data_IF_013990711406
#
_entry.id   IF_013990711406
#
_cell.length_a   1.000
_cell.length_b   1.000
_cell.length_c   1.000
_cell.angle_alpha   90.00
_cell.angle_beta   90.00
_cell.angle_gamma   90.00
#
_symmetry.space_group_name_H-M   'P 1'
#
loop_
_entity.id
_entity.type
_entity.pdbx_description
1 polymer ?
#
# COMPACT_ATOMS: atom_id res chain seq x y z
N UNK A 1 4.36 10.52 -15.41
CA UNK A 1 4.39 10.20 -14.18
C UNK A 1 4.81 11.02 -13.17
N UNK A 2 3.07 11.69 -12.45
CA UNK A 2 3.60 12.82 -11.50
C UNK A 2 3.99 11.94 -10.77
N UNK A 3 5.51 12.61 -10.15
CA UNK A 3 6.18 11.86 -8.89
C UNK A 3 6.32 12.90 -7.96
N UNK A 4 5.35 14.12 -8.01
CA UNK A 4 5.86 15.31 -7.12
C UNK A 4 4.91 14.92 -6.19
N UNK A 5 5.33 14.29 -5.13
CA UNK A 5 4.46 13.36 -3.54
C UNK A 5 4.50 14.64 -2.49
N UNK A 6 3.81 16.07 -2.79
CA UNK A 6 4.24 16.98 -1.86
C UNK A 6 2.27 17.10 -0.98
N UNK A 7 2.60 17.59 -0.19
CA UNK A 7 1.33 17.48 0.85
C UNK A 7 1.16 16.44 1.84
N UNK A 8 -0.35 16.43 2.16
CA UNK A 8 -0.49 15.48 2.81
C UNK A 8 -1.29 14.13 2.83
N UNK A 9 -0.05 12.91 2.68
CA UNK A 9 -0.53 12.12 2.07
C UNK A 9 -0.99 11.01 3.84
N UNK A 10 -2.30 10.12 3.17
CA UNK A 10 -3.15 9.45 4.54
C UNK A 10 -3.05 8.26 4.16
N UNK A 11 -2.00 7.53 4.95
CA UNK A 11 -2.42 5.95 5.38
C UNK A 11 -3.74 5.38 5.86
N UNK A 12 -4.70 5.20 5.16
CA UNK A 12 -6.12 4.84 5.19
C UNK A 12 -6.32 3.26 6.43
N UNK A 13 -7.18 3.28 7.14
CA UNK A 13 -7.25 3.07 7.92
C UNK A 13 -8.19 1.44 7.21
N UNK A 14 -8.59 0.11 7.34
CA UNK A 14 -9.61 -0.64 7.03
C UNK A 14 -10.55 -0.74 8.13
N UNK A 15 -11.23 -1.10 7.85
CA UNK A 15 -12.73 -0.62 8.92
C UNK A 15 -13.47 -2.41 8.60
N UNK A 16 -13.62 -2.97 9.68
CA UNK A 16 -13.99 -4.29 9.61
C UNK A 16 -15.28 -4.25 10.51
N UNK A 17 -16.54 -4.85 9.82
CA UNK A 17 -17.46 -5.37 10.78
C UNK A 17 -17.56 -6.30 11.88
N UNK A 18 -18.40 -6.70 12.42
CA UNK A 18 -18.56 -7.04 13.88
C UNK A 18 -18.00 -8.79 13.29
N UNK A 19 -18.04 -9.31 12.48
CA UNK A 19 -18.21 -10.63 12.15
C UNK A 19 -16.15 -11.15 11.53
N UNK A 20 -15.36 -9.63 11.62
CA UNK A 20 -14.64 -9.60 11.21
C UNK A 20 -13.95 -9.49 9.64
N UNK A 21 -15.35 -9.26 8.63
CA UNK A 21 -15.18 -9.02 7.42
C UNK A 21 -14.81 -7.36 7.23
N UNK A 22 -14.35 -7.20 6.22
CA UNK A 22 -13.86 -6.27 5.29
C UNK A 22 -15.65 -5.18 5.12
N UNK A 23 -15.35 -3.52 6.13
CA UNK A 23 -16.75 -2.44 5.81
C UNK A 23 -16.47 -2.33 5.31
N UNK A 24 -16.82 -2.31 3.14
CA UNK A 24 -16.62 -1.52 2.33
C UNK A 24 -17.75 -0.19 2.46
N UNK A 25 -18.88 0.00 3.10
CA UNK A 25 -19.82 0.97 3.30
C UNK A 25 -18.95 1.64 4.35
N UNK A 26 -18.44 1.80 5.66
CA UNK A 26 -17.64 2.60 5.97
C UNK A 26 -16.30 3.13 5.49
N UNK A 27 -15.66 1.96 4.78
CA UNK A 27 -14.19 2.26 3.62
C UNK A 27 -14.91 3.48 2.82
N UNK A 28 -15.81 3.40 2.28
CA UNK A 28 -15.68 4.13 1.17
C UNK A 28 -16.45 5.67 1.92
N UNK A 29 -17.00 6.43 3.01
CA UNK A 29 -17.59 7.20 3.92
C UNK A 29 -15.84 7.61 4.17
N UNK A 30 -14.85 6.85 4.54
CA UNK A 30 -13.44 7.62 4.99
C UNK A 30 -12.76 7.80 3.86
N UNK A 31 -12.74 7.40 2.60
CA UNK A 31 -12.12 7.44 1.34
C UNK A 31 -12.64 9.11 0.88
N UNK A 32 -13.96 9.18 1.03
CA UNK A 32 -14.62 10.80 0.46
C UNK A 32 -14.85 11.78 1.69
N UNK A 33 -14.38 11.50 3.21
CA UNK A 33 -14.06 12.23 4.68
C UNK A 33 -12.66 13.11 4.06
N UNK A 34 -11.87 11.96 3.91
CA UNK A 34 -10.47 12.49 3.53
C UNK A 34 -10.25 13.40 2.47
N UNK A 35 -10.47 12.84 1.32
CA UNK A 35 -10.84 13.54 -0.22
C UNK A 35 -11.12 14.77 -0.10
N UNK A 36 -12.50 15.01 1.08
CA UNK A 36 -13.36 16.05 1.16
C UNK A 36 -12.26 16.98 2.51
N UNK A 37 -11.84 16.25 3.12
CA UNK A 37 -10.77 17.15 3.72
C UNK A 37 -9.68 17.78 3.24
N UNK A 38 -9.18 17.48 1.62
CA UNK A 38 -8.14 18.33 0.94
C UNK A 38 -7.10 17.83 1.29
N UNK A 39 -6.76 16.56 1.26
CA UNK A 39 -5.62 15.67 1.53
C UNK A 39 -4.99 15.73 -0.01
N UNK A 40 -3.90 15.45 -0.07
CA UNK A 40 -2.71 15.35 -1.65
C UNK A 40 -3.02 13.70 -2.32
N UNK A 41 -2.75 12.58 -1.49
CA UNK A 41 -2.70 11.66 -1.70
C UNK A 41 -3.24 10.44 -1.18
N UNK A 42 -3.98 9.39 -1.12
CA UNK A 42 -4.55 8.22 -0.15
C UNK A 42 -2.94 7.23 -0.28
N UNK A 43 -2.72 6.36 0.80
CA UNK A 43 -1.49 5.62 1.25
C UNK A 43 -2.78 3.94 1.25
N UNK A 44 -3.23 2.94 0.51
CA UNK A 44 -3.54 1.97 0.86
C UNK A 44 -3.26 1.06 1.04
N UNK A 45 -3.30 0.24 2.19
CA UNK A 45 -2.94 -1.06 2.58
C UNK A 45 -1.88 -0.93 2.77
N UNK A 46 -0.91 0.61 3.56
CA UNK A 46 -0.05 0.43 4.21
C UNK A 46 -0.69 -0.02 5.97
N UNK A 47 1.16 0.00 6.85
CA UNK A 47 0.69 -0.70 8.06
C UNK A 47 -0.85 -0.11 8.52
N UNK A 48 -1.21 1.52 8.65
CA UNK A 48 -2.41 1.64 8.83
C UNK A 48 -3.10 0.91 8.89
N UNK A 49 -3.55 0.07 7.44
CA UNK A 49 -4.21 -0.41 7.15
C UNK A 49 -4.47 -2.13 7.52
N UNK A 50 -3.83 -2.21 8.25
CA UNK A 50 -3.81 -3.47 8.98
C UNK A 50 -3.61 -4.82 7.77
N UNK A 51 -2.60 -4.54 6.99
CA UNK A 51 -2.33 -5.17 5.65
C UNK A 51 -2.04 -6.91 6.03
N UNK A 52 -1.15 -6.46 7.17
CA UNK A 52 -0.83 -8.22 7.42
C UNK A 52 -2.27 -9.10 8.47
N UNK A 53 -3.23 -8.93 8.52
CA UNK A 53 -3.88 -9.68 8.65
C UNK A 53 -5.21 -9.94 7.42
N UNK A 54 -5.14 -9.28 6.75
CA UNK A 54 -5.80 -9.48 5.73
C UNK A 54 -5.33 -10.66 4.73
N UNK A 55 -6.16 -11.00 3.87
CA UNK A 55 -5.95 -12.09 3.26
C UNK A 55 -5.62 -11.98 1.54
N UNK A 56 -5.24 -12.37 0.82
CA UNK A 56 -4.77 -11.47 -0.32
C UNK A 56 -5.99 -11.17 -1.54
N UNK A 57 -6.79 -12.23 -1.41
CA UNK A 57 -8.36 -12.02 -1.93
C UNK A 57 -8.79 -10.36 -1.15
N UNK A 58 -8.58 -10.34 0.06
CA UNK A 58 -9.40 -9.28 0.48
C UNK A 58 -8.50 -7.68 0.15
N UNK A 59 -6.89 -8.06 0.30
CA UNK A 59 -6.14 -7.24 -0.45
C UNK A 59 -6.66 -6.99 -1.86
N UNK A 60 -6.45 -7.66 -2.86
CA UNK A 60 -7.29 -7.39 -4.32
C UNK A 60 -8.19 -6.95 -4.27
N UNK A 61 -9.49 -6.97 -3.02
CA UNK A 61 -10.84 -6.68 -3.30
C UNK A 61 -10.63 -5.09 -2.98
N UNK A 62 -9.90 -4.86 -1.70
CA UNK A 62 -9.84 -3.38 -1.57
C UNK A 62 -9.15 -2.31 -2.52
N UNK A 63 -7.69 -2.59 -2.78
CA UNK A 63 -7.31 -2.11 -3.67
C UNK A 63 -8.51 -1.92 -5.11
N UNK A 64 -8.76 -2.58 -5.70
CA UNK A 64 -10.27 -2.53 -7.10
C UNK A 64 -11.20 -1.37 -6.14
N UNK A 65 -11.54 -1.76 -4.69
CA UNK A 65 -13.08 -0.87 -4.74
C UNK A 65 -12.52 0.44 -4.41
N UNK A 66 -10.85 0.52 -3.46
CA UNK A 66 -10.73 1.79 -3.45
C UNK A 66 -10.43 2.40 -5.34
N UNK A 67 -9.71 2.01 -5.67
CA UNK A 67 -9.55 2.56 -7.31
C UNK A 67 -10.85 3.37 -8.10
N UNK A 68 -11.76 2.15 -7.73
CA UNK A 68 -13.49 2.92 -8.07
C UNK A 68 -14.17 3.62 -7.71
N UNK A 69 -13.67 3.74 -6.27
CA UNK A 69 -14.44 4.89 -5.51
C UNK A 69 -13.76 6.42 -5.30
N UNK A 70 -12.31 6.15 -6.09
CA UNK A 70 -11.58 7.02 -5.94
C UNK A 70 -11.75 8.31 -7.36
N UNK A 71 -11.95 7.33 -8.24
CA UNK A 71 -12.20 7.74 -9.68
C UNK A 71 -11.09 8.85 -10.20
N UNK A 72 -10.41 8.67 -9.97
CA UNK A 72 -8.85 9.83 -9.81
C UNK A 72 -9.19 11.28 -9.44
N UNK A 73 -9.64 11.53 -8.46
CA UNK A 73 -9.65 12.77 -7.75
C UNK A 73 -8.33 12.81 -7.05
N UNK A 74 -7.74 11.91 -6.54
CA UNK A 74 -6.09 12.33 -5.80
C UNK A 74 -5.74 10.83 -6.45
N UNK A 75 -4.13 11.47 -6.09
CA UNK A 75 -3.42 9.91 -6.18
C UNK A 75 -3.53 9.20 -5.16
N UNK A 76 -3.59 8.04 -6.20
CA UNK A 76 -3.49 6.26 -5.14
C UNK A 76 -2.08 5.82 -4.94
N UNK A 77 -1.72 5.46 -3.39
CA UNK A 77 -0.04 4.55 -3.12
C UNK A 77 -0.93 3.62 -2.40
N UNK A 78 -0.08 1.98 -3.57
CA UNK A 78 -0.47 0.99 -2.88
C UNK A 78 0.54 0.41 -2.09
N UNK A 79 0.27 -0.01 -0.99
CA UNK A 79 1.01 -0.69 0.06
C UNK A 79 1.74 -2.21 0.02
N UNK A 80 2.53 -1.98 -0.82
CA UNK A 80 2.51 -3.82 -1.04
C UNK A 80 3.94 -3.94 -0.80
N UNK A 81 4.37 -4.75 0.22
CA UNK A 81 5.88 -4.68 1.05
C UNK A 81 5.11 -6.37 1.90
N UNK A 82 6.81 -6.37 2.56
CA UNK A 82 6.69 -7.58 2.96
C UNK A 82 8.18 -7.62 3.62
N UNK A 83 8.56 -8.94 4.09
CA UNK A 83 9.75 -9.60 4.61
C UNK A 83 10.31 -10.85 3.95
N UNK A 84 9.46 -11.13 3.05
CA UNK A 84 9.62 -12.53 1.76
C UNK A 84 9.34 -11.54 0.44
N UNK A 85 10.69 -11.63 0.30
CA UNK A 85 10.93 -10.85 -1.16
C UNK A 85 10.15 -11.73 -2.36
N UNK A 86 10.11 -12.93 -2.52
CA UNK A 86 9.50 -13.78 -3.58
C UNK A 86 8.28 -13.43 -3.65
N UNK A 87 7.38 -13.61 -2.18
CA UNK A 87 5.87 -12.90 -2.09
C UNK A 87 5.75 -11.86 -2.64
N UNK A 88 6.44 -10.53 -2.25
CA UNK A 88 6.50 -9.06 -2.61
C UNK A 88 6.45 -9.16 -3.91
N UNK A 89 7.18 -9.74 -4.75
CA UNK A 89 7.57 -9.81 -6.32
C UNK A 89 6.29 -10.49 -7.19
N UNK A 90 5.84 -11.49 -6.32
CA UNK A 90 4.47 -12.07 -6.91
C UNK A 90 3.51 -11.16 -6.83
N UNK A 91 2.97 -10.67 -5.46
CA UNK A 91 2.22 -9.38 -5.54
C UNK A 91 2.19 -8.21 -6.13
N UNK A 92 3.45 -7.40 -6.70
CA UNK A 92 3.79 -7.19 -7.68
C UNK A 92 3.30 -7.33 -8.68
N UNK A 93 3.77 -8.80 -9.65
CA UNK A 93 3.21 -9.13 -10.88
C UNK A 93 2.02 -9.54 -11.15
N UNK A 94 1.08 -9.25 -9.96
CA UNK A 94 -0.32 -9.86 -9.83
C UNK A 94 -0.96 -8.57 -9.95
N UNK A 95 -0.67 -7.53 -9.38
CA UNK A 95 -1.11 -6.24 -9.17
C UNK A 95 -1.90 -5.91 -10.03
N UNK A 96 -3.04 -5.43 -9.80
CA UNK A 96 -3.60 -4.55 -10.71
C UNK A 96 -3.44 -2.89 -10.86
N UNK A 97 -2.29 -2.47 -11.58
CA UNK A 97 -1.89 -1.00 -11.89
C UNK A 97 -3.35 -0.08 -12.05
N UNK A 98 -4.53 0.02 -12.12
CA UNK A 98 -5.59 0.60 -12.40
C UNK A 98 -5.71 1.51 -11.07
N UNK A 99 -5.46 2.88 -11.53
CA UNK A 99 -5.91 3.53 -10.93
C UNK A 99 -5.00 3.91 -9.70
N UNK A 100 -3.99 3.39 -9.66
CA UNK A 100 -2.50 3.75 -9.08
C UNK A 100 -1.55 4.44 -9.43
N UNK A 101 -0.65 5.31 -8.62
CA UNK A 101 0.21 5.63 -8.97
C UNK A 101 1.72 5.62 -8.86
N UNK A 102 1.98 5.10 -7.44
CA UNK A 102 3.15 4.69 -6.85
C UNK A 102 2.69 3.03 -5.87
N UNK A 103 4.06 2.20 -5.60
CA UNK A 103 3.71 1.80 -4.57
C UNK A 103 4.28 1.79 -3.28
N UNK A 104 3.79 1.52 -1.85
CA UNK A 104 4.49 2.00 -0.74
C UNK A 104 5.39 0.33 -0.46
N UNK A 105 6.67 0.31 -0.30
CA UNK A 105 7.04 -0.65 0.05
C UNK A 105 8.35 -0.69 1.42
N UNK A 106 7.69 -1.08 2.15
CA UNK A 106 8.28 -1.50 3.87
C UNK A 106 9.64 -2.32 3.36
N UNK A 107 10.63 -2.19 4.14
CA UNK A 107 11.91 -2.70 4.31
C UNK A 107 11.30 -4.08 5.06
N UNK A 108 12.34 -5.36 4.90
CA UNK A 108 12.34 -6.88 5.27
C UNK A 108 12.06 -6.34 6.99
N UNK A 109 11.58 -6.47 7.70
CA UNK A 109 11.27 -6.38 9.19
C UNK A 109 11.56 -8.13 9.56
N UNK A 110 11.58 -7.57 11.24
CA UNK A 110 11.53 -8.72 11.72
C UNK A 110 12.94 -9.46 11.97
N UNK A 111 13.26 -10.33 10.62
CA UNK A 111 14.43 -10.79 10.63
C UNK A 111 15.32 -9.85 10.01
N UNK A 112 15.44 -8.44 10.33
CA UNK A 112 16.53 -7.26 10.15
C UNK A 112 17.62 -7.96 9.21
N UNK A 113 17.63 -7.79 7.85
CA UNK A 113 18.64 -8.49 6.71
C UNK A 113 19.39 -7.37 7.02
N UNK A 114 20.94 -7.50 6.42
CA UNK A 114 22.28 -6.95 6.47
C UNK A 114 21.31 -6.04 5.47
N UNK A 115 22.18 -4.65 5.19
CA UNK A 115 22.08 -3.32 4.05
C UNK A 115 22.02 -3.81 2.79
N UNK A 116 23.27 -4.78 2.77
CA UNK A 116 23.36 -5.78 0.99
C UNK A 116 22.10 -6.68 1.03
N UNK A 117 21.74 -7.25 2.23
CA UNK A 117 20.33 -7.51 1.78
C UNK A 117 19.24 -6.84 1.51
N UNK A 118 18.90 -5.73 2.43
CA UNK A 118 17.83 -4.75 1.69
C UNK A 118 18.11 -4.00 0.45
N UNK A 119 19.31 -4.05 -0.10
CA UNK A 119 19.78 -3.34 -1.60
C UNK A 119 19.20 -4.76 -2.35
N UNK A 120 19.23 -5.66 -2.33
CA UNK A 120 19.15 -7.07 -3.41
C UNK A 120 17.46 -7.27 -3.02
N UNK A 121 16.75 -6.60 -2.38
CA UNK A 121 15.53 -7.09 -1.76
C UNK A 121 14.79 -6.18 -2.17
N UNK A 122 15.51 -4.91 -2.44
CA UNK A 122 14.76 -3.45 -3.18
C UNK A 122 15.22 -3.59 -4.75
N UNK A 123 15.80 -4.17 -5.06
CA UNK A 123 16.66 -4.62 -6.81
C UNK A 123 15.58 -5.60 -7.28
N UNK A 124 15.19 -6.52 -6.42
CA UNK A 124 14.23 -7.41 -7.01
C UNK A 124 12.80 -6.81 -6.94
N UNK A 125 12.03 -6.13 -6.35
CA UNK A 125 10.96 -5.32 -5.86
C UNK A 125 10.88 -4.40 -7.09
N UNK A 126 11.59 -3.57 -7.45
CA UNK A 126 12.35 -2.95 -8.31
C UNK A 126 12.07 -2.93 -9.70
N UNK A 127 12.56 -4.37 -10.10
CA UNK A 127 12.24 -5.20 -11.67
C UNK A 127 11.00 -5.57 -11.66
N UNK A 128 10.33 -6.22 -10.29
CA UNK A 128 9.14 -6.64 -10.97
C UNK A 128 7.90 -5.03 -10.56
N UNK A 129 8.26 -3.88 -10.20
CA UNK A 129 6.97 -3.07 -10.07
C UNK A 129 6.76 -2.37 -11.82
N UNK A 130 5.43 -1.86 -11.62
CA UNK A 130 5.49 -1.51 -13.14
C UNK A 130 4.61 0.09 -12.69
N UNK A 131 5.24 0.33 -11.27
CA UNK A 131 4.98 1.91 -10.81
C UNK A 131 6.29 2.27 -9.89
N UNK A 132 6.32 3.94 -9.94
CA UNK A 132 7.20 4.33 -8.92
C UNK A 132 7.15 3.39 -7.27
N UNK A 133 8.50 3.03 -6.84
CA UNK A 133 8.48 2.67 -5.57
C UNK A 133 9.09 3.36 -4.28
N UNK A 134 8.12 4.03 -3.24
CA UNK A 134 8.72 4.46 -2.23
C UNK A 134 8.93 3.59 -1.36
N UNK A 135 9.85 3.91 -0.60
CA UNK A 135 11.40 3.15 0.45
C UNK A 135 10.58 3.69 1.41
N UNK A 136 9.79 2.64 2.41
CA UNK A 136 9.45 2.73 3.45
C UNK A 136 10.27 2.74 4.49
N UNK A 137 10.68 2.52 5.50
CA UNK A 137 11.48 2.29 6.67
C UNK A 137 11.18 2.80 7.95
N UNK A 138 11.01 1.56 8.75
CA UNK A 138 10.86 1.69 9.98
C UNK A 138 11.96 1.24 10.95
N UNK A 139 12.87 2.37 11.36
CA UNK A 139 14.12 1.49 11.82
C UNK A 139 14.15 0.70 13.43
N UNK A 140 13.32 1.18 14.26
CA UNK A 140 12.39 0.07 15.65
C UNK A 140 11.91 -1.18 15.16
N UNK A 141 11.71 -1.35 13.39
CA UNK A 141 11.05 -2.68 12.88
C UNK A 141 12.16 -3.09 12.22
N UNK A 142 12.92 -2.68 11.22
CA UNK A 142 13.44 -3.18 10.37
C UNK A 142 15.10 -2.70 10.63
N UNK A 143 15.96 -2.30 11.55
CA UNK A 143 17.21 -2.32 11.91
C UNK A 143 17.73 -1.42 11.57
#
# INVERSE_FOLDING_TARGET
>A
MNTNWKGTGVAVVTPFNSNGSVDYTSLEKIINHLINGGIEYLVILGTTGETATLSEEEKSSIWKFVSEKNQGRVPLVAGIGGNNTAHVVEQLNTFDTKGYDAILSVSPYYNKPSQEGIFLHYMEVMKASKLPIIIYNVPGRTG
#
